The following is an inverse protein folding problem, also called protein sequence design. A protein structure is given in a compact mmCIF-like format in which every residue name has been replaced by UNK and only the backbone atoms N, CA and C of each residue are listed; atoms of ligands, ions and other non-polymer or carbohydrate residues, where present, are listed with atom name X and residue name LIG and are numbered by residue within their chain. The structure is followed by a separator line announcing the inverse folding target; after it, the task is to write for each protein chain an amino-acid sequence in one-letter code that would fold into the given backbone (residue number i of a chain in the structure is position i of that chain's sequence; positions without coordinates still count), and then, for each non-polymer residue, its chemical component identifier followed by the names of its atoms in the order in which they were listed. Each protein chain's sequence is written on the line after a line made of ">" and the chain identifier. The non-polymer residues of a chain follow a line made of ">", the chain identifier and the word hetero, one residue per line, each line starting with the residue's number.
data_IF_339496795823
#
_entry.id   IF_339496795823
#
_cell.length_a   1.000
_cell.length_b   1.000
_cell.length_c   1.000
_cell.angle_alpha   90.00
_cell.angle_beta   90.00
_cell.angle_gamma   90.00
#
_symmetry.space_group_name_H-M   'P 1'
#
loop_
_entity.id
_entity.type
_entity.pdbx_description
1 polymer ?
#
# COMPACT_ATOMS: atom_id res chain seq x y z
N UNK A 1 14.99 3.95 25.60
CA UNK A 1 14.69 4.66 24.14
C UNK A 1 13.21 4.80 23.98
N UNK A 2 12.37 6.08 23.96
CA UNK A 2 11.04 5.61 23.53
C UNK A 2 10.83 5.59 22.22
N UNK A 3 10.09 4.85 21.93
CA UNK A 3 9.66 3.97 20.59
C UNK A 3 8.37 5.18 20.45
N UNK A 4 8.47 6.07 18.99
CA UNK A 4 7.75 6.41 18.98
C UNK A 4 6.86 5.89 17.80
N UNK A 5 6.20 5.38 17.57
CA UNK A 5 5.10 4.81 16.18
C UNK A 5 4.27 5.91 15.50
N UNK A 6 5.04 6.08 14.56
CA UNK A 6 3.97 7.07 13.91
C UNK A 6 3.76 6.38 12.12
N UNK A 7 2.35 7.09 12.40
CA UNK A 7 2.11 5.91 11.19
C UNK A 7 1.87 7.52 9.84
N UNK A 8 2.98 7.73 8.91
CA UNK A 8 3.02 8.67 7.99
C UNK A 8 1.78 9.09 7.66
N UNK A 9 0.87 7.62 6.97
CA UNK A 9 -0.05 8.05 6.13
C UNK A 9 -1.27 8.84 6.93
N UNK A 10 -1.54 8.16 8.25
CA UNK A 10 -2.42 8.69 9.13
C UNK A 10 -2.41 10.52 9.10
N UNK A 11 -0.90 11.21 9.00
CA UNK A 11 -0.79 12.31 9.11
C UNK A 11 -0.71 12.98 7.96
N UNK A 12 -0.65 12.23 7.00
CA UNK A 12 -0.71 13.09 5.21
C UNK A 12 -2.45 13.04 5.46
N UNK A 13 -3.31 11.73 5.87
CA UNK A 13 -4.73 11.97 5.35
C UNK A 13 -5.38 13.26 6.55
N UNK A 14 -4.56 13.13 7.86
CA UNK A 14 -5.21 14.76 8.76
C UNK A 14 -4.29 15.75 8.12
N UNK A 15 -3.58 16.09 7.27
CA UNK A 15 -3.13 16.76 6.61
C UNK A 15 -4.24 17.16 5.49
N UNK A 16 -4.80 16.46 4.78
CA UNK A 16 -5.61 16.55 3.66
C UNK A 16 -7.06 16.69 4.18
N UNK A 17 -7.66 16.51 5.25
CA UNK A 17 -8.66 17.05 6.17
C UNK A 17 -8.69 18.38 6.65
N UNK A 18 -7.55 18.78 7.26
CA UNK A 18 -7.22 19.97 7.28
C UNK A 18 -7.29 21.21 6.30
N UNK A 19 -6.93 20.67 5.04
CA UNK A 19 -7.16 21.17 4.06
C UNK A 19 -8.07 21.44 3.28
N UNK A 20 -9.51 20.84 3.66
CA UNK A 20 -10.79 20.00 3.28
C UNK A 20 -11.05 21.37 4.17
N UNK A 21 -11.09 21.21 5.35
CA UNK A 21 -11.64 21.94 6.51
C UNK A 21 -11.52 23.74 5.67
N UNK A 22 -10.12 24.03 5.94
CA UNK A 22 -9.81 25.67 5.30
C UNK A 22 -10.11 25.75 4.37
N UNK A 23 -10.68 25.19 2.97
CA UNK A 23 -11.41 25.64 1.83
C UNK A 23 -12.34 25.60 1.70
N UNK A 24 -13.18 25.07 2.95
CA UNK A 24 -14.84 24.61 2.98
C UNK A 24 -14.82 25.83 4.16
N UNK A 25 -14.12 26.77 5.07
CA UNK A 25 -14.08 28.11 5.91
C UNK A 25 -13.80 29.21 5.18
N UNK A 26 -12.72 29.04 4.08
CA UNK A 26 -12.66 30.38 3.28
C UNK A 26 -13.78 30.75 1.82
N UNK A 27 -14.17 29.06 1.52
CA UNK A 27 -15.22 29.64 0.55
C UNK A 27 -16.94 29.72 1.50
N UNK A 28 -17.30 29.74 2.58
CA UNK A 28 -18.51 30.17 3.34
C UNK A 28 -17.72 31.49 3.50
N UNK A 29 -16.85 31.82 4.26
CA UNK A 29 -15.94 33.64 4.25
C UNK A 29 -16.39 34.55 3.08
N UNK A 30 -15.96 34.20 1.65
CA UNK A 30 -16.15 34.71 0.24
C UNK A 30 -17.72 34.77 0.09
N UNK A 31 -18.72 33.88 0.21
CA UNK A 31 -19.65 33.66 0.26
C UNK A 31 -20.71 34.75 1.40
N UNK A 32 -19.75 35.11 2.39
CA UNK A 32 -20.50 36.03 3.62
C UNK A 32 -20.15 37.32 3.01
N UNK A 33 -19.48 37.52 2.11
CA UNK A 33 -18.53 38.63 1.83
C UNK A 33 -19.33 39.54 1.34
N UNK A 34 -20.61 39.60 0.99
CA UNK A 34 -21.59 40.50 0.34
C UNK A 34 -22.20 41.08 1.55
N UNK A 35 -22.45 40.41 2.85
CA UNK A 35 -23.58 40.67 4.05
C UNK A 35 -22.40 41.76 4.78
N UNK A 36 -21.31 42.14 4.53
CA UNK A 36 -20.85 43.14 5.08
C UNK A 36 -20.86 44.29 4.72
N UNK A 37 -21.67 44.91 4.19
CA UNK A 37 -22.29 45.55 3.26
C UNK A 37 -23.31 46.44 3.29
N UNK A 38 -23.80 46.44 4.85
CA UNK A 38 -25.29 47.05 5.00
C UNK A 38 -25.70 48.34 4.92
N UNK A 39 -26.69 48.15 4.35
CA UNK A 39 -26.91 49.91 3.63
C UNK A 39 -27.80 49.95 5.08
N UNK A 40 -27.78 51.42 4.83
CA UNK A 40 -28.70 52.34 5.80
C UNK A 40 -30.09 51.82 5.82
N UNK A 41 -30.99 51.52 6.86
CA UNK A 41 -32.42 51.40 6.39
C UNK A 41 -33.27 52.76 6.53
N UNK A 42 -32.72 54.10 6.60
CA UNK A 42 -33.39 55.28 6.74
C UNK A 42 -32.05 56.38 6.58
N UNK A 43 -32.54 57.79 6.18
CA UNK A 43 -31.79 58.75 5.82
C UNK A 43 -31.43 59.70 7.07
N UNK A 44 -31.58 58.85 8.34
CA UNK A 44 -31.17 59.15 9.67
C UNK A 44 -30.06 58.94 10.21
N UNK A 45 -29.37 59.53 11.56
CA UNK A 45 -28.12 59.30 11.87
C UNK A 45 -27.66 58.41 12.67
N UNK A 46 -28.82 57.59 13.37
CA UNK A 46 -28.72 56.53 13.70
C UNK A 46 -29.08 54.93 13.06
N UNK A 47 -29.87 55.44 11.90
CA UNK A 47 -29.05 54.16 10.69
C UNK A 47 -28.25 54.14 9.91
N UNK A 48 -27.38 55.20 9.85
CA UNK A 48 -26.41 55.48 9.20
C UNK A 48 -24.95 54.89 10.13
N UNK A 49 -25.42 55.49 11.46
CA UNK A 49 -24.33 54.75 12.24
C UNK A 49 -23.96 53.08 12.84
N UNK A 50 -25.40 52.82 12.44
CA UNK A 50 -25.34 51.60 12.69
C UNK A 50 -24.98 50.62 11.06
N UNK A 51 -25.38 51.07 10.34
CA UNK A 51 -24.46 50.60 8.58
C UNK A 51 -22.82 50.62 9.14
N UNK A 52 -22.84 51.93 9.40
CA UNK A 52 -21.16 51.49 9.49
C UNK A 52 -20.50 50.94 10.56
N UNK A 53 -21.13 50.74 11.94
CA UNK A 53 -21.08 50.26 12.71
C UNK A 53 -20.62 48.35 12.05
N UNK A 54 -21.54 47.96 11.48
CA UNK A 54 -21.76 46.63 11.17
C UNK A 54 -20.42 46.66 9.95
N UNK A 55 -20.22 47.47 8.58
CA UNK A 55 -19.59 47.49 7.85
C UNK A 55 -18.36 48.08 8.38
N UNK A 56 -17.72 48.51 9.95
CA UNK A 56 -16.36 47.92 10.30
C UNK A 56 -16.24 46.77 10.87
N UNK A 57 -17.41 46.30 11.40
CA UNK A 57 -17.16 44.87 12.27
C UNK A 57 -16.58 43.80 11.00
N UNK A 58 -17.46 43.54 9.50
CA UNK A 58 -17.11 42.97 8.54
C UNK A 58 -15.96 42.95 8.19
N UNK A 59 -15.07 44.64 7.98
CA UNK A 59 -14.12 44.25 7.56
C UNK A 59 -12.99 43.95 8.86
N UNK A 60 -13.04 44.14 9.53
CA UNK A 60 -12.62 43.72 10.46
C UNK A 60 -12.29 42.14 11.10
N UNK A 61 -13.61 41.52 10.67
CA UNK A 61 -13.37 40.05 10.34
C UNK A 61 -13.08 39.40 9.15
N UNK A 62 -13.12 40.01 8.16
CA UNK A 62 -13.00 39.59 6.72
C UNK A 62 -10.85 39.78 7.27
N UNK A 63 -10.18 40.85 7.75
CA UNK A 63 -8.58 40.97 7.76
C UNK A 63 -8.49 39.47 8.98
N UNK A 64 -9.14 39.29 9.68
CA UNK A 64 -8.72 38.29 10.61
C UNK A 64 -8.91 36.89 9.82
N UNK A 65 -10.17 36.83 9.08
CA UNK A 65 -10.22 35.30 8.57
C UNK A 65 -8.80 35.52 7.68
N UNK A 66 -8.55 36.15 7.02
CA UNK A 66 -7.44 36.06 5.87
C UNK A 66 -6.25 36.06 6.65
N UNK A 67 -5.58 36.10 7.80
CA UNK A 67 -4.50 35.80 8.85
C UNK A 67 -4.94 34.37 9.39
N UNK A 68 -6.12 33.87 9.33
CA UNK A 68 -6.67 32.77 9.87
C UNK A 68 -6.23 31.77 8.42
N UNK A 69 -6.64 32.14 7.16
CA UNK A 69 -6.29 31.36 6.19
C UNK A 69 -4.71 30.91 6.45
N UNK A 70 -4.30 32.04 5.95
CA UNK A 70 -2.61 32.20 5.49
C UNK A 70 -1.84 30.97 7.21
N UNK A 71 -2.51 31.06 8.37
CA UNK A 71 -1.97 30.25 9.50
C UNK A 71 -2.24 28.60 9.11
N UNK A 72 -3.77 28.63 8.44
CA UNK A 72 -4.10 27.46 7.96
C UNK A 72 -3.37 26.70 7.02
N UNK A 73 -2.67 27.08 5.80
CA UNK A 73 -2.26 26.77 5.27
C UNK A 73 -0.48 26.36 5.20
N UNK A 74 -0.21 27.18 6.92
CA UNK A 74 1.47 27.02 6.97
C UNK A 74 1.33 25.82 7.95
N UNK A 75 0.18 25.62 8.76
CA UNK A 75 -0.32 23.83 9.85
C UNK A 75 -0.48 22.84 8.83
N UNK A 76 -0.77 23.21 7.72
CA UNK A 76 -1.25 21.70 6.68
C UNK A 76 0.36 21.83 5.84
N UNK A 77 0.56 23.07 5.28
CA UNK A 77 2.54 22.37 5.27
C UNK A 77 3.20 21.54 5.80
N UNK A 78 3.14 22.18 7.42
CA UNK A 78 4.03 21.65 8.29
C UNK A 78 3.42 20.20 8.93
N UNK A 79 2.23 19.66 8.50
CA UNK A 79 1.59 18.40 8.92
C UNK A 79 1.88 17.29 7.85
N UNK A 80 2.14 18.27 6.50
CA UNK A 80 2.99 17.28 4.97
C UNK A 80 4.48 17.05 5.39
N UNK A 81 5.16 18.26 5.47
CA UNK A 81 6.33 17.88 5.70
C UNK A 81 6.68 17.21 6.53
N UNK A 82 6.12 16.85 7.92
CA UNK A 82 6.26 15.91 9.34
C UNK A 82 6.07 14.54 8.60
N UNK A 83 4.70 14.63 8.11
CA UNK A 83 4.91 13.06 7.11
C UNK A 83 5.87 12.49 6.25
N UNK A 84 6.62 13.61 5.31
CA UNK A 84 7.03 12.79 4.48
C UNK A 84 8.59 12.67 5.35
N UNK A 85 8.89 13.56 6.00
CA UNK A 85 10.24 13.20 7.13
C UNK A 85 10.39 12.17 7.93
N UNK A 86 8.75 11.58 8.46
CA UNK A 86 8.50 10.54 8.94
C UNK A 86 9.00 9.21 8.07
N UNK A 87 7.88 9.48 6.98
CA UNK A 87 8.31 8.39 6.01
C UNK A 87 9.52 7.98 5.36
N UNK A 88 10.72 8.98 5.18
CA UNK A 88 11.36 8.85 4.60
C UNK A 88 12.77 8.36 6.16
N UNK A 89 12.35 8.55 7.30
CA UNK A 89 12.67 8.01 8.74
C UNK A 89 12.95 6.87 8.56
N UNK A 90 11.64 6.36 8.23
CA UNK A 90 10.90 4.60 8.41
C UNK A 90 11.87 3.92 7.39
N UNK A 91 11.84 4.16 6.20
CA UNK A 91 12.53 3.82 4.82
C UNK A 91 13.77 3.78 5.02
N UNK A 92 14.50 4.62 5.56
CA UNK A 92 16.00 4.80 5.95
C UNK A 92 15.82 3.59 7.25
N UNK A 93 15.32 3.71 7.92
CA UNK A 93 15.38 2.25 9.14
C UNK A 93 15.31 1.01 8.61
N UNK A 94 14.63 0.57 7.55
CA UNK A 94 14.52 -0.57 7.00
C UNK A 94 15.21 -1.18 6.41
N UNK A 95 15.81 -0.12 5.73
CA UNK A 95 17.25 -0.87 4.77
C UNK A 95 17.96 -1.33 5.26
N UNK A 96 18.53 -1.12 6.34
CA UNK A 96 19.93 -1.87 7.18
C UNK A 96 19.37 -3.18 7.73
N UNK A 97 18.26 -3.39 8.05
CA UNK A 97 17.44 -4.46 8.89
C UNK A 97 17.77 -5.40 7.98
N UNK A 98 16.97 -5.35 6.49
CA UNK A 98 17.07 -6.11 5.48
C UNK A 98 17.83 -6.21 4.92
N UNK A 99 19.43 -5.61 4.74
CA UNK A 99 20.48 -5.85 4.36
C UNK A 99 21.38 -7.00 5.57
N UNK A 100 21.00 -6.75 7.01
CA UNK A 100 21.46 -7.29 7.34
C UNK A 100 20.94 -8.70 7.66
N UNK A 101 19.78 -8.82 7.53
CA UNK A 101 19.27 -9.74 7.29
C UNK A 101 19.50 -10.82 6.00
N UNK A 102 19.39 -10.25 5.09
CA UNK A 102 20.24 -11.08 3.79
C UNK A 102 21.59 -11.54 4.12
N UNK A 103 22.33 -10.57 4.47
CA UNK A 103 24.00 -11.05 4.81
C UNK A 103 23.85 -12.20 5.56
N UNK A 104 23.20 -12.69 7.13
CA UNK A 104 22.93 -13.24 7.95
C UNK A 104 22.63 -14.70 6.99
N UNK A 105 21.44 -14.78 6.16
CA UNK A 105 20.87 -15.72 5.38
C UNK A 105 21.80 -16.34 4.52
N UNK A 106 22.77 -15.32 4.26
CA UNK A 106 24.16 -15.67 2.73
C UNK A 106 24.97 -16.10 3.26
N UNK A 107 25.48 -16.13 4.63
CA UNK A 107 26.50 -16.67 5.24
C UNK A 107 25.92 -17.95 5.59
N UNK A 108 24.51 -18.12 6.10
CA UNK A 108 24.00 -19.61 6.02
C UNK A 108 23.55 -20.75 5.26
N UNK A 109 22.94 -20.08 4.21
CA UNK A 109 22.96 -20.80 2.99
C UNK A 109 23.91 -21.12 1.73
N UNK A 110 25.42 -20.28 2.02
CA UNK A 110 26.13 -20.55 1.05
C UNK A 110 27.04 -22.26 1.28
N UNK A 111 26.98 -22.66 1.97
CA UNK A 111 27.62 -24.00 2.13
C UNK A 111 26.99 -24.91 1.69
N UNK A 112 25.06 -25.10 1.70
CA UNK A 112 24.15 -26.00 1.48
C UNK A 112 24.03 -25.77 -0.05
N UNK A 113 24.04 -24.50 -0.11
CA UNK A 113 23.94 -23.98 -1.52
C UNK A 113 24.88 -24.41 -2.54
N UNK A 114 26.06 -24.81 -2.21
CA UNK A 114 27.51 -25.23 -2.45
C UNK A 114 27.67 -26.63 -2.87
N UNK A 115 26.40 -27.01 -1.45
CA UNK A 115 26.93 -28.49 -1.82
C UNK A 115 26.10 -29.63 -1.90
N UNK A 116 24.73 -29.19 -2.05
CA UNK A 116 23.49 -29.78 -2.13
C UNK A 116 22.69 -29.27 -3.43
N UNK A 117 22.80 -27.83 -3.57
CA UNK A 117 22.58 -26.58 -4.44
C UNK A 117 20.76 -26.14 -3.76
N UNK A 118 20.88 -26.51 -2.81
CA UNK A 118 19.60 -26.01 -1.80
C UNK A 118 19.88 -25.30 -0.70
N UNK A 119 19.21 -23.92 -0.74
CA UNK A 119 19.42 -23.21 0.52
C UNK A 119 19.03 -23.94 1.79
N UNK A 120 19.69 -23.64 2.92
CA UNK A 120 18.91 -24.25 4.17
C UNK A 120 18.15 -23.59 5.10
N UNK A 121 17.96 -22.78 4.57
CA UNK A 121 16.66 -21.52 5.31
C UNK A 121 16.25 -20.27 4.64
N UNK A 122 14.66 -20.41 3.83
CA UNK A 122 14.51 -19.78 3.12
C UNK A 122 13.61 -20.02 1.96
N UNK A 123 12.47 -19.44 1.35
CA UNK A 123 11.72 -19.83 0.28
C UNK A 123 12.01 -20.21 -0.80
N UNK A 124 11.14 -21.11 -1.27
CA UNK A 124 11.27 -20.98 -2.94
C UNK A 124 10.28 -20.18 -3.62
N UNK A 125 11.73 -19.93 -4.84
CA UNK A 125 11.54 -19.32 -5.89
C UNK A 125 9.97 -19.06 -6.21
N UNK A 126 9.19 -18.44 -6.51
CA UNK A 126 7.93 -18.47 -7.44
C UNK A 126 8.44 -18.68 -8.94
N UNK A 127 7.03 -19.53 -9.54
CA UNK A 127 7.68 -19.79 -11.03
C UNK A 127 6.91 -18.77 -11.44
N UNK A 128 7.18 -17.84 -12.79
CA UNK A 128 7.00 -16.95 -13.33
C UNK A 128 5.79 -16.53 -14.05
N UNK A 129 4.83 -15.92 -14.00
CA UNK A 129 3.62 -16.17 -14.31
C UNK A 129 3.24 -16.63 -16.06
N UNK A 130 2.34 -17.01 -16.39
CA UNK A 130 1.92 -17.26 -17.82
C UNK A 130 3.14 -18.24 -18.82
N UNK A 131 4.08 -18.78 -17.80
CA UNK A 131 5.29 -19.47 -18.60
C UNK A 131 5.17 -21.03 -17.76
N UNK A 132 4.12 -21.47 -16.91
CA UNK A 132 4.14 -22.78 -16.62
C UNK A 132 5.07 -23.61 -15.99
N UNK A 133 6.23 -22.37 -15.56
CA UNK A 133 7.48 -22.77 -14.33
C UNK A 133 6.98 -23.10 -13.19
N UNK A 134 7.40 -24.63 -12.65
CA UNK A 134 6.85 -24.69 -11.28
C UNK A 134 8.28 -23.71 -10.58
N UNK A 135 7.47 -23.81 -9.24
CA UNK A 135 7.99 -23.19 -8.10
C UNK A 135 9.46 -24.07 -7.81
N UNK A 136 10.18 -23.27 -6.59
CA UNK A 136 11.11 -23.86 -6.44
C UNK A 136 11.48 -24.84 -5.35
N UNK A 137 11.90 -25.12 -4.73
CA UNK A 137 12.10 -26.09 -3.62
C UNK A 137 12.22 -24.99 -2.10
N UNK A 138 11.79 -25.17 -0.93
CA UNK A 138 12.08 -24.65 -0.05
C UNK A 138 13.60 -25.20 0.12
N UNK A 139 13.78 -24.04 1.70
CA UNK A 139 15.19 -24.62 2.47
C UNK A 139 15.21 -26.10 3.19
N UNK A 140 15.76 -26.88 3.41
CA UNK A 140 16.24 -27.83 3.68
C UNK A 140 15.35 -28.20 5.02
N UNK A 141 15.69 -26.98 6.07
CA UNK A 141 15.20 -26.90 7.49
C UNK A 141 14.11 -26.42 7.70
N UNK A 142 14.10 -25.18 6.87
CA UNK A 142 12.99 -24.10 7.22
C UNK A 142 12.85 -23.83 5.35
N UNK A 143 11.49 -23.27 5.22
CA UNK A 143 10.99 -22.68 4.02
C UNK A 143 9.87 -23.23 3.36
N UNK A 144 9.00 -22.38 3.05
CA UNK A 144 7.91 -23.05 2.04
C UNK A 144 8.55 -23.19 0.87
N UNK A 145 7.90 -24.08 -0.49
CA UNK A 145 7.81 -24.59 -1.66
C UNK A 145 7.28 -23.13 -2.14
N UNK A 146 8.01 -23.23 -3.50
CA UNK A 146 7.80 -21.16 -4.14
C UNK A 146 6.31 -22.00 -4.97
N UNK A 147 5.13 -21.36 -5.36
CA UNK A 147 4.20 -21.12 -6.17
C UNK A 147 4.20 -22.14 -7.77
N UNK A 148 3.90 -22.59 -8.38
CA UNK A 148 3.75 -22.98 -9.72
C UNK A 148 3.63 -21.67 -10.63
N UNK A 149 4.15 -20.82 -11.63
CA UNK A 149 3.82 -20.25 -12.34
C UNK A 149 2.35 -20.79 -13.42
N UNK A 150 1.48 -20.19 -13.13
CA UNK A 150 0.48 -19.70 -14.69
C UNK A 150 0.85 -20.46 -15.80
N UNK A 151 0.41 -21.13 -16.58
CA UNK A 151 0.36 -21.22 -17.69
C UNK A 151 0.19 -20.60 -18.76
N UNK A 152 0.62 -20.24 -19.96
CA UNK A 152 0.52 -19.22 -21.14
C UNK A 152 -0.97 -19.73 -22.08
N UNK A 153 -1.77 -19.33 -22.65
CA UNK A 153 -3.02 -20.38 -23.39
C UNK A 153 -2.81 -21.27 -23.81
N UNK A 154 -3.41 -22.27 -23.72
CA UNK A 154 -3.32 -23.51 -23.94
C UNK A 154 -1.92 -24.75 -23.69
N UNK A 155 -0.83 -23.50 -22.63
CA UNK A 155 -0.05 -24.69 -21.69
C UNK A 155 -0.48 -24.94 -19.94
N UNK A 156 0.00 -25.76 -19.68
CA UNK A 156 -0.86 -26.01 -18.18
C UNK A 156 0.19 -25.68 -17.00
N UNK A 157 -0.59 -25.31 -15.59
CA UNK A 157 0.24 -24.81 -15.24
C UNK A 157 1.49 -25.38 -14.17
N UNK A 158 2.60 -24.99 -13.60
CA UNK A 158 3.44 -25.14 -13.22
C UNK A 158 3.51 -25.69 -11.86
N UNK A 159 4.15 -26.70 -11.47
CA UNK A 159 4.10 -27.32 -10.25
C UNK A 159 4.53 -26.28 -8.83
N UNK A 160 4.01 -26.89 -7.71
CA UNK A 160 3.99 -25.72 -6.48
C UNK A 160 5.28 -26.42 -6.40
N UNK A 161 6.58 -26.29 -5.73
CA UNK A 161 7.94 -26.78 -4.90
C UNK A 161 7.61 -27.05 -3.19
N UNK A 162 8.36 -28.17 -3.32
CA UNK A 162 8.16 -28.85 -1.95
C UNK A 162 8.86 -28.26 -0.91
N UNK A 163 8.33 -28.16 0.36
CA UNK A 163 9.03 -27.62 1.48
C UNK A 163 9.88 -28.95 1.77
N UNK A 164 11.07 -28.25 3.12
CA UNK A 164 12.08 -29.20 3.63
C UNK A 164 11.12 -30.07 4.62
N UNK A 165 12.09 -29.37 5.84
CA UNK A 165 11.79 -30.19 7.33
C UNK A 165 10.33 -29.21 7.86
N UNK A 166 10.46 -28.29 8.05
CA UNK A 166 9.25 -27.63 8.39
C UNK A 166 8.88 -26.26 7.63
N UNK A 167 7.39 -26.22 6.87
CA UNK A 167 7.37 -25.70 6.14
C UNK A 167 6.23 -25.82 5.24
N UNK A 168 5.40 -25.21 4.38
CA UNK A 168 4.06 -25.73 3.62
C UNK A 168 4.69 -25.79 2.27
N UNK A 169 3.60 -26.73 1.47
CA UNK A 169 4.15 -26.82 -0.23
C UNK A 169 3.75 -25.56 -1.03
N UNK A 170 4.18 -25.26 -1.83
CA UNK A 170 3.84 -24.24 -2.93
C UNK A 170 2.43 -24.80 -3.76
N UNK A 171 1.68 -23.79 -3.69
CA UNK A 171 0.61 -24.18 -4.30
C UNK A 171 0.92 -24.07 -6.13
N UNK A 172 0.10 -24.74 -6.68
CA UNK A 172 0.15 -25.12 -8.07
C UNK A 172 -0.38 -24.42 -9.16
N UNK A 173 0.04 -24.18 -10.42
CA UNK A 173 0.15 -22.92 -11.29
C UNK A 173 -1.30 -22.75 -11.67
N UNK A 174 -2.23 -22.02 -12.00
CA UNK A 174 -3.36 -21.91 -12.60
C UNK A 174 -2.93 -22.41 -14.39
N UNK A 175 -3.65 -23.42 -14.81
CA UNK A 175 -3.56 -23.75 -16.22
C UNK A 175 -4.31 -22.27 -17.24
N UNK A 176 -3.39 -22.03 -18.33
CA UNK A 176 -3.35 -21.37 -19.01
C UNK A 176 -5.32 -21.76 -19.84
N UNK A 177 -5.76 -20.57 -21.01
CA UNK A 177 -6.83 -20.48 -21.04
C UNK A 177 -6.71 -21.55 -22.64
N UNK A 178 -8.09 -22.19 -22.98
CA UNK A 178 -8.10 -22.72 -23.93
C UNK A 178 -7.66 -22.36 -25.13
N UNK A 179 -7.17 -22.81 -25.96
CA UNK A 179 -7.10 -21.84 -27.58
C UNK A 179 -8.30 -21.86 -27.82
N UNK A 180 -8.41 -21.15 -29.45
CA UNK A 180 -9.99 -20.75 -29.89
C UNK A 180 -10.26 -22.87 -30.37
N UNK A 181 -11.17 -22.88 -29.77
CA UNK A 181 -12.02 -24.31 -30.05
C UNK A 181 -11.26 -25.41 -28.71
N UNK A 182 -10.41 -25.25 -28.24
CA UNK A 182 -9.96 -26.21 -27.22
C UNK A 182 -10.59 -25.84 -25.91
N UNK A 183 -10.27 -27.03 -25.10
CA UNK A 183 -10.64 -27.55 -23.63
C UNK A 183 -9.32 -26.38 -23.21
N UNK A 184 -9.74 -25.70 -22.04
CA UNK A 184 -8.36 -24.81 -20.90
C UNK A 184 -7.87 -26.14 -20.26
N UNK A 185 -5.98 -25.31 -20.36
CA UNK A 185 -5.10 -26.31 -19.64
C UNK A 185 -5.57 -26.69 -18.51
N UNK A 186 -4.61 -27.57 -17.89
CA UNK A 186 -5.43 -27.97 -16.58
C UNK A 186 -4.14 -27.21 -15.61
N UNK A 187 -4.11 -27.22 -14.44
CA UNK A 187 -3.39 -26.42 -13.00
C UNK A 187 -2.37 -27.28 -12.85
N UNK A 188 -1.63 -26.96 -12.14
CA UNK A 188 -0.08 -27.42 -11.91
C UNK A 188 -0.38 -28.16 -10.45
N UNK A 189 0.17 -29.10 -10.46
CA UNK A 189 -0.10 -29.94 -8.88
C UNK A 189 0.51 -28.89 -7.77
N UNK A 190 0.03 -29.04 -6.54
CA UNK A 190 0.41 -28.49 -5.42
C UNK A 190 1.88 -29.30 -5.13
N UNK A 191 3.12 -28.55 -4.24
CA UNK A 191 3.78 -29.21 -3.88
C UNK A 191 3.78 -29.80 -2.31
N UNK A 192 5.17 -30.71 -1.92
CA UNK A 192 4.48 -31.35 -0.64
C UNK A 192 4.37 -30.54 0.58
N UNK A 193 4.13 -31.02 1.79
CA UNK A 193 4.49 -29.84 3.09
C UNK A 193 5.46 -30.50 3.14
N UNK A 194 6.38 -30.03 4.78
CA UNK A 194 7.41 -30.04 5.45
C UNK A 194 7.12 -31.96 6.02
N UNK A 195 8.24 -32.48 6.32
CA UNK A 195 8.42 -33.63 6.62
C UNK A 195 7.86 -34.07 8.09
N UNK A 196 8.46 -32.86 8.80
CA UNK A 196 8.28 -32.77 10.29
C UNK A 196 6.88 -32.04 10.10
N UNK A 197 6.77 -30.78 10.02
CA UNK A 197 5.82 -29.91 9.98
C UNK A 197 5.33 -28.96 8.90
N UNK A 198 3.98 -28.92 8.12
CA UNK A 198 3.96 -28.33 7.11
C UNK A 198 2.44 -29.06 6.21
N UNK A 199 1.89 -28.10 5.75
CA UNK A 199 0.69 -28.70 4.97
C UNK A 199 0.69 -28.75 3.52
N UNK A 200 0.74 -29.90 2.37
CA UNK A 200 0.86 -29.88 1.20
C UNK A 200 0.05 -28.59 0.91
N UNK A 201 0.67 -27.70 -0.39
CA UNK A 201 0.05 -27.10 -1.19
C UNK A 201 -0.84 -27.16 -1.76
N UNK A 202 -2.02 -26.37 -2.28
CA UNK A 202 -2.90 -26.77 -3.21
C UNK A 202 -2.92 -26.90 -4.78
N UNK A 203 -3.26 -27.73 -5.46
CA UNK A 203 -3.73 -27.82 -6.80
C UNK A 203 -3.94 -26.76 -7.52
N UNK A 204 -3.29 -26.34 -8.80
CA UNK A 204 -3.73 -24.98 -9.52
C UNK A 204 -5.09 -25.17 -10.08
N UNK A 205 -6.33 -24.40 -10.48
CA UNK A 205 -7.41 -24.48 -11.49
C UNK A 205 -6.86 -24.61 -13.02
N UNK A 206 -7.75 -25.19 -13.37
CA UNK A 206 -7.60 -25.76 -14.51
C UNK A 206 -8.26 -24.37 -15.44
N UNK A 207 -7.76 -23.85 -16.65
CA UNK A 207 -7.80 -22.71 -17.34
C UNK A 207 -9.30 -23.10 -17.88
N UNK A 208 -9.88 -21.77 -18.14
CA UNK A 208 -11.34 -21.84 -18.89
C UNK A 208 -11.41 -22.04 -20.36
N UNK A 209 -12.11 -22.65 -20.91
CA UNK A 209 -11.85 -23.20 -22.40
C UNK A 209 -12.95 -21.37 -23.39
N UNK A 210 -12.15 -21.65 -24.27
CA UNK A 210 -12.68 -20.54 -25.43
C UNK A 210 -13.80 -20.74 -25.66
N UNK A 211 -14.46 -19.56 -25.69
CA UNK A 211 -16.29 -20.07 -25.89
C UNK A 211 -16.24 -20.10 -27.45
N UNK A 212 -17.38 -20.54 -27.81
CA UNK A 212 -17.87 -20.89 -29.14
C UNK A 212 -17.98 -19.33 -29.95
#
# INVERSE_FOLDING_TARGET
>A
MSFVNVAPQLVSTAAADAARIGSAINTANTAAAATTQVLAAAHDEVSTAIAALFGSHGQHYQAISAQVAAYQERFVLALSQASSTYAVAEAASATPLQQIEQALLGVINTPTEALVGRKLIGDGAHGAPGTGQAGGAGGILWGNGGNGGSGAPGQAGGAGGAAGLIGNGGAGGAGGQGLPFEAGANGGAGGAGGWLFGNGGGGGGGGGGAGR
#
